data_IF_840158183904
#
_entry.id   IF_840158183904
#
_cell.length_a   1.000
_cell.length_b   1.000
_cell.length_c   1.000
_cell.angle_alpha   90.00
_cell.angle_beta   90.00
_cell.angle_gamma   90.00
#
_symmetry.space_group_name_H-M   'P 1'
#
loop_
_entity.id
_entity.type
_entity.pdbx_description
1 polymer ?
#
# COMPACT_ATOMS: atom_id res chain seq x y z
N UNK A 1 13.53 7.12 -7.31
CA UNK A 1 12.26 6.88 -6.64
C UNK A 1 12.03 7.11 -5.07
N UNK A 2 11.33 7.93 -4.73
CA UNK A 2 11.27 7.64 -2.85
C UNK A 2 10.31 6.84 -2.97
N UNK A 3 9.34 6.33 -1.73
CA UNK A 3 8.47 5.41 -1.36
C UNK A 3 7.39 6.06 -1.93
N UNK A 4 7.50 6.96 -1.41
CA UNK A 4 6.37 8.26 -1.65
C UNK A 4 5.82 8.37 -2.96
N UNK A 5 6.40 8.64 -3.80
CA UNK A 5 6.44 8.53 -5.03
C UNK A 5 5.79 7.21 -5.78
N UNK A 6 6.44 6.29 -5.41
CA UNK A 6 6.30 5.14 -5.46
C UNK A 6 4.42 4.89 -5.16
N UNK A 7 4.57 4.83 -3.82
CA UNK A 7 2.70 5.08 -3.71
C UNK A 7 2.09 5.96 -4.25
N UNK A 8 2.57 7.20 -4.39
CA UNK A 8 2.07 7.93 -5.36
C UNK A 8 1.34 7.39 -6.95
N UNK A 9 2.46 6.72 -7.51
CA UNK A 9 2.20 6.40 -8.75
C UNK A 9 1.15 5.16 -8.87
N UNK A 10 1.29 4.53 -7.47
CA UNK A 10 0.08 3.14 -7.68
C UNK A 10 -1.20 3.67 -7.17
N UNK A 11 -1.06 4.77 -6.02
CA UNK A 11 -2.56 5.25 -5.88
C UNK A 11 -3.13 6.31 -7.22
N UNK A 12 -2.81 6.60 -8.01
CA UNK A 12 -2.97 7.21 -9.03
C UNK A 12 -3.38 5.78 -10.06
N UNK A 13 -3.34 4.78 -10.00
CA UNK A 13 -4.38 3.40 -10.49
C UNK A 13 -5.49 3.64 -10.47
N UNK A 14 -6.15 3.45 -11.32
CA UNK A 14 -7.48 3.21 -11.25
C UNK A 14 -7.97 1.39 -10.29
N UNK A 15 -8.93 1.51 -9.67
CA UNK A 15 -9.05 0.58 -9.02
C UNK A 15 -8.02 -0.61 -8.21
N UNK A 16 -7.09 -0.07 -7.96
CA UNK A 16 -5.74 -0.57 -6.97
C UNK A 16 -6.60 -1.01 -5.25
N UNK A 17 -6.52 -1.90 -4.79
CA UNK A 17 -6.94 -2.29 -3.48
C UNK A 17 -5.88 -2.17 -2.52
N UNK A 18 -5.66 -1.39 -1.51
CA UNK A 18 -4.35 -1.64 -0.85
C UNK A 18 -4.93 -2.21 0.73
N UNK A 19 -3.69 -3.59 0.90
CA UNK A 19 -4.06 -4.42 2.04
C UNK A 19 -3.24 -4.31 2.93
N UNK A 20 -4.03 -3.74 4.12
CA UNK A 20 -3.22 -3.81 5.62
C UNK A 20 -3.19 -5.44 6.23
N UNK A 21 -2.61 -6.00 7.09
CA UNK A 21 -3.03 -6.93 7.40
C UNK A 21 -2.03 -7.46 8.67
N UNK A 22 -3.12 -7.55 10.10
CA UNK A 22 -2.89 -7.53 11.32
C UNK A 22 -2.96 -9.31 11.68
N UNK A 23 -2.44 -9.76 12.87
CA UNK A 23 -2.69 -11.23 13.33
C UNK A 23 -4.11 -11.51 12.85
N UNK A 24 -5.26 -10.33 13.41
CA UNK A 24 -6.48 -11.19 13.46
C UNK A 24 -7.49 -10.45 12.67
N UNK A 25 -6.79 -9.27 12.07
CA UNK A 25 -7.85 -8.59 10.47
C UNK A 25 -6.79 -8.12 9.97
N UNK A 26 -7.78 -7.85 8.49
CA UNK A 26 -7.52 -8.02 7.13
C UNK A 26 -7.93 -6.07 6.90
N UNK A 27 -7.18 -5.18 6.72
CA UNK A 27 -8.29 -4.30 6.16
C UNK A 27 -7.88 -3.85 4.56
N UNK A 28 -8.75 -3.54 4.03
CA UNK A 28 -8.80 -3.35 2.62
C UNK A 28 -9.57 -2.07 1.94
N UNK A 29 -8.40 -1.48 1.51
CA UNK A 29 -8.83 0.17 0.77
C UNK A 29 -8.70 0.62 -0.36
N UNK A 30 -9.63 0.75 -1.18
CA UNK A 30 -10.12 1.32 -2.69
C UNK A 30 -9.31 2.36 -2.62
N UNK A 31 -8.19 3.15 -3.23
CA UNK A 31 -7.55 3.73 -3.67
C UNK A 31 -7.51 5.20 -4.03
N UNK A 32 -9.12 4.71 -5.21
CA UNK A 32 -9.56 6.16 -5.66
C UNK A 32 -10.03 7.44 -5.36
N UNK A 33 -9.27 8.16 -5.59
CA UNK A 33 -9.47 9.67 -5.04
C UNK A 33 -8.49 9.86 -3.54
N UNK A 34 -7.92 8.79 -3.48
CA UNK A 34 -7.12 9.49 -2.17
C UNK A 34 -5.85 10.52 -2.29
N UNK A 35 -5.54 11.40 -1.54
CA UNK A 35 -4.68 12.15 -1.31
C UNK A 35 -3.22 11.76 -1.08
N UNK A 36 -2.22 11.95 -1.09
CA UNK A 36 -1.29 11.72 -0.33
C UNK A 36 -0.08 12.94 0.08
N UNK A 37 0.22 11.95 1.18
CA UNK A 37 0.77 13.52 2.29
C UNK A 37 2.08 13.05 2.94
N UNK A 38 3.28 13.48 3.20
CA UNK A 38 3.96 12.74 3.44
C UNK A 38 4.53 14.69 4.52
N UNK A 39 4.79 13.63 6.20
CA UNK A 39 5.36 14.19 7.54
C UNK A 39 6.51 13.40 7.93
N UNK A 40 7.36 14.40 8.16
CA UNK A 40 8.90 13.32 8.08
C UNK A 40 9.16 11.81 8.09
N UNK A 41 8.89 10.82 8.89
CA UNK A 41 8.65 9.14 8.28
C UNK A 41 7.08 8.72 8.05
N UNK A 42 6.46 9.48 7.82
CA UNK A 42 4.73 9.33 7.92
C UNK A 42 4.31 9.70 6.78
N UNK A 43 4.29 8.31 5.70
CA UNK A 43 3.31 8.89 5.17
C UNK A 43 1.66 8.32 4.95
N UNK A 44 0.89 9.54 4.29
CA UNK A 44 -0.64 9.72 4.87
C UNK A 44 -0.73 9.18 3.05
N UNK A 45 -2.26 8.97 3.65
CA UNK A 45 -2.91 7.92 1.99
C UNK A 45 -4.19 8.27 2.66
N UNK A 46 -4.93 8.96 1.69
CA UNK A 46 -6.61 9.40 1.98
C UNK A 46 -6.53 10.72 3.50
N UNK A 47 -7.32 10.78 3.66
CA UNK A 47 -7.33 12.03 4.70
C UNK A 47 -8.47 11.52 5.70
N UNK A 48 -8.56 12.56 7.08
CA UNK A 48 -9.05 12.10 8.31
C UNK A 48 -10.44 12.19 8.28
N UNK A 49 -11.22 13.37 7.45
CA UNK A 49 -12.74 13.58 7.52
C UNK A 49 -13.11 12.28 6.01
N UNK A 50 -12.12 11.68 5.65
CA UNK A 50 -12.46 10.90 4.19
C UNK A 50 -12.79 9.29 4.96
N UNK A 51 -13.88 8.97 4.03
CA UNK A 51 -13.81 7.48 4.43
C UNK A 51 -12.98 6.19 5.19
N UNK A 52 -11.63 6.53 4.49
CA UNK A 52 -10.92 5.89 5.04
C UNK A 52 -9.30 6.79 4.90
N UNK A 53 -8.38 6.06 5.69
CA UNK A 53 -7.13 6.58 5.36
C UNK A 53 -6.04 5.21 6.16
N UNK A 54 -4.71 5.66 5.69
CA UNK A 54 -3.81 4.70 6.18
C UNK A 54 -2.54 6.07 6.55
N UNK A 55 -1.42 5.14 7.55
CA UNK A 55 -0.24 5.87 7.87
C UNK A 55 1.01 4.97 7.49
N UNK A 56 1.86 4.87 6.55
CA UNK A 56 2.99 4.08 6.25
C UNK A 56 4.07 4.65 6.69
N UNK A 57 4.92 4.04 7.67
CA UNK A 57 6.06 4.67 8.59
C UNK A 57 7.31 4.20 6.81
N UNK A 58 7.75 5.28 6.46
CA UNK A 58 8.73 5.08 5.90
C UNK A 58 10.32 4.60 5.89
N UNK A 59 10.47 4.41 7.13
CA UNK A 59 11.87 3.92 7.58
C UNK A 59 11.74 2.33 7.47
N UNK A 60 10.49 1.63 8.04
CA UNK A 60 10.15 0.05 7.83
C UNK A 60 10.28 -0.43 6.80
N UNK A 61 9.59 0.16 6.08
CA UNK A 61 10.00 -0.32 4.52
C UNK A 61 10.98 -0.13 3.70
N UNK A 62 11.85 -1.92 3.57
CA UNK A 62 12.24 -1.98 3.27
C UNK A 62 13.04 -2.10 1.97
N UNK A 63 11.71 -2.75 1.10
CA UNK A 63 11.71 -3.72 0.00
C UNK A 63 10.41 -3.62 -0.45
N UNK A 64 10.09 -3.59 -1.59
CA UNK A 64 9.18 -3.69 -2.22
C UNK A 64 9.29 -4.81 -3.65
N UNK A 65 8.07 -5.38 -4.36
CA UNK A 65 8.52 -6.82 -5.17
C UNK A 65 7.13 -6.37 -5.74
N UNK A 66 6.99 -6.41 -7.61
CA UNK A 66 6.33 -6.80 -8.23
C UNK A 66 5.67 -8.03 -8.41
N UNK A 67 4.46 -8.48 -8.17
CA UNK A 67 3.87 -10.13 -8.04
C UNK A 67 3.07 -10.30 -9.21
N UNK A 68 3.11 -11.07 -10.01
CA UNK A 68 2.21 -11.73 -10.82
C UNK A 68 1.60 -13.01 -9.85
N UNK A 69 0.64 -13.75 -9.67
CA UNK A 69 0.37 -15.12 -9.67
C UNK A 69 -1.11 -15.19 -10.02
N UNK A 70 -0.85 -16.35 -11.27
CA UNK A 70 -1.95 -17.54 -12.10
C UNK A 70 -2.72 -17.48 -11.15
N UNK A 71 -4.13 -17.64 -10.87
CA UNK A 71 -5.20 -18.70 -10.27
C UNK A 71 -5.83 -18.86 -11.36
N UNK A 72 -6.77 -20.24 -10.79
CA UNK A 72 -7.23 -21.08 -11.93
C UNK A 72 -8.63 -19.81 -12.31
N UNK A 73 -9.05 -19.40 -11.76
CA UNK A 73 -10.09 -17.93 -12.93
C UNK A 73 -9.32 -17.16 -13.09
N UNK A 74 -8.07 -15.91 -12.75
CA UNK A 74 -7.70 -15.11 -13.19
C UNK A 74 -6.30 -15.08 -12.92
N UNK A 75 -5.63 -14.40 -13.70
CA UNK A 75 -4.21 -13.88 -13.10
C UNK A 75 -4.54 -12.31 -12.21
N UNK A 76 -3.43 -12.26 -11.29
CA UNK A 76 -3.70 -11.43 -10.09
C UNK A 76 -1.97 -10.51 -9.75
N UNK A 77 -2.31 -9.34 -9.78
CA UNK A 77 -1.22 -8.53 -10.00
C UNK A 77 -1.09 -7.74 -8.62
N UNK A 78 0.38 -7.38 -7.49
CA UNK A 78 0.00 -6.53 -6.58
C UNK A 78 1.49 -6.21 -6.60
N UNK A 79 2.03 -5.13 -5.89
CA UNK A 79 2.98 -4.31 -5.40
C UNK A 79 2.98 -4.78 -4.10
N UNK A 80 4.06 -5.60 -3.26
CA UNK A 80 4.30 -6.04 -2.11
C UNK A 80 5.37 -5.45 -1.32
N UNK A 81 5.02 -5.10 -0.17
CA UNK A 81 6.00 -4.19 0.44
C UNK A 81 6.71 -5.08 1.63
N UNK A 82 7.85 -5.16 2.20
CA UNK A 82 8.51 -5.70 2.95
C UNK A 82 9.09 -4.93 3.96
N UNK A 83 9.13 -5.58 5.40
CA UNK A 83 10.44 -4.63 6.48
C UNK A 83 11.64 -5.63 6.11
N UNK A 84 12.15 -4.98 7.26
CA UNK A 84 13.92 -5.68 7.25
C UNK A 84 13.49 -7.46 7.69
N UNK A 85 12.55 -7.66 8.33
CA UNK A 85 12.81 -9.49 8.22
C UNK A 85 12.03 -10.36 7.59
N UNK A 86 11.49 -9.58 6.24
CA UNK A 86 11.15 -9.79 5.28
C UNK A 86 9.86 -10.11 5.13
N UNK A 87 9.20 -9.31 5.96
CA UNK A 87 7.20 -9.80 6.40
C UNK A 87 6.96 -9.02 5.88
N UNK A 88 5.72 -8.81 5.28
CA UNK A 88 5.06 -8.38 4.32
C UNK A 88 3.71 -7.46 4.90
N UNK A 89 4.25 -6.19 5.02
CA UNK A 89 3.32 -4.58 5.58
C UNK A 89 2.47 -4.18 4.67
N UNK A 90 2.35 -3.80 3.61
CA UNK A 90 1.36 -3.78 2.57
C UNK A 90 1.52 -4.58 1.71
N UNK A 91 0.21 -4.52 0.85
CA UNK A 91 0.31 -5.09 -0.77
C UNK A 91 -0.85 -4.22 -1.32
#
# INVERSE_FOLDING_TARGET
>A
MSLKEMLSDIISVENVLLIVKSNAATSEIRSNSLSIKQNEKWITIGDNAGPCHMHVNSELVKRAKFIEEEKIERTSFSVRFFDESGERILA
#
